data_IF_713164683753
#
_entry.id   IF_713164683753
#
_cell.length_a   1.000
_cell.length_b   1.000
_cell.length_c   1.000
_cell.angle_alpha   90.00
_cell.angle_beta   90.00
_cell.angle_gamma   90.00
#
_symmetry.space_group_name_H-M   'P 1'
#
loop_
_entity.id
_entity.type
_entity.pdbx_description
1 polymer ?
#
# COMPACT_ATOMS: atom_id res chain seq x y z
N UNK A 1 -37.83 0.98 15.99
CA UNK A 1 -37.16 0.10 15.75
C UNK A 1 -37.82 0.08 13.85
N UNK A 2 -36.56 0.92 13.20
CA UNK A 2 -36.85 0.99 11.49
C UNK A 2 -37.18 0.27 10.85
N UNK A 3 -37.58 -0.60 10.13
CA UNK A 3 -37.64 -1.62 9.33
C UNK A 3 -36.05 -1.57 8.86
N UNK A 4 -35.31 -2.57 8.79
CA UNK A 4 -34.04 -3.52 8.87
C UNK A 4 -34.25 -4.17 7.36
N UNK A 5 -33.97 -3.93 5.86
CA UNK A 5 -34.26 -4.39 5.10
C UNK A 5 -32.60 -5.73 4.65
N UNK A 6 -33.10 -7.00 4.67
CA UNK A 6 -31.39 -7.47 4.44
C UNK A 6 -31.53 -7.64 2.78
N UNK A 7 -30.07 -7.70 2.21
CA UNK A 7 -30.62 -7.42 0.68
C UNK A 7 -29.19 -8.44 0.57
N UNK A 8 -29.63 -9.25 -0.40
CA UNK A 8 -28.41 -10.40 -0.92
C UNK A 8 -28.02 -9.42 -2.21
N UNK A 9 -26.67 -9.38 -2.31
CA UNK A 9 -25.90 -9.11 -3.45
C UNK A 9 -25.82 -7.62 -3.94
N UNK A 10 -26.18 -7.07 -2.97
CA UNK A 10 -26.87 -5.28 -2.80
C UNK A 10 -25.22 -4.76 -3.06
N UNK A 11 -25.08 -4.39 -3.99
CA UNK A 11 -23.34 -3.21 -4.41
C UNK A 11 -23.56 -2.37 -3.45
N UNK A 12 -24.61 -1.67 -3.26
CA UNK A 12 -25.04 -0.04 -2.25
C UNK A 12 -26.22 -0.14 -1.17
N UNK A 13 -25.63 0.16 -0.46
CA UNK A 13 -27.24 0.76 0.46
C UNK A 13 -27.35 1.92 0.08
N UNK A 14 -28.78 2.15 0.13
CA UNK A 14 -29.32 3.62 -0.10
C UNK A 14 -29.57 4.66 1.69
N UNK A 15 -28.86 5.94 1.21
CA UNK A 15 -28.95 6.59 2.23
C UNK A 15 -29.99 6.39 3.48
N UNK A 16 -31.62 6.15 2.90
CA UNK A 16 -32.79 6.45 3.12
C UNK A 16 -33.09 5.52 4.54
N UNK A 17 -32.59 4.20 3.65
CA UNK A 17 -33.06 3.04 5.20
C UNK A 17 -31.92 2.77 5.44
N UNK A 18 -32.60 1.33 6.71
CA UNK A 18 -31.30 0.73 7.04
C UNK A 18 -31.19 -0.84 6.41
N UNK A 19 -30.33 -1.04 5.97
CA UNK A 19 -29.99 -1.98 4.88
C UNK A 19 -28.46 -2.85 5.50
N UNK A 20 -28.89 -3.79 5.14
CA UNK A 20 -27.77 -5.02 5.59
C UNK A 20 -27.46 -5.53 4.09
N UNK A 21 -26.42 -5.43 3.72
CA UNK A 21 -25.75 -5.97 2.14
C UNK A 21 -25.12 -7.66 2.90
N UNK A 22 -25.56 -8.42 2.34
CA UNK A 22 -24.55 -9.69 1.72
C UNK A 22 -24.16 -9.90 0.32
N UNK A 23 -22.96 -9.95 0.15
CA UNK A 23 -22.42 -10.49 -1.10
C UNK A 23 -21.48 -11.65 -0.32
N UNK A 24 -21.38 -12.90 -1.08
CA UNK A 24 -20.44 -14.12 -0.94
C UNK A 24 -19.26 -13.94 -1.82
N UNK A 25 -18.05 -14.29 -0.75
CA UNK A 25 -17.00 -13.84 -1.82
C UNK A 25 -15.65 -15.09 -1.59
N UNK A 26 -15.25 -14.55 -2.94
CA UNK A 26 -14.45 -16.10 -2.67
C UNK A 26 -12.78 -15.02 -3.03
N UNK A 27 -11.69 -15.84 -2.52
CA UNK A 27 -10.56 -15.23 -2.67
C UNK A 27 -9.27 -16.01 -2.39
N UNK A 28 -7.96 -16.15 -2.52
CA UNK A 28 -7.31 -17.09 -2.61
C UNK A 28 -5.60 -15.96 -2.29
N UNK A 29 -4.78 -17.36 -1.61
CA UNK A 29 -3.02 -16.52 -1.37
C UNK A 29 -2.33 -18.18 -1.89
N UNK A 30 -1.36 -17.95 -1.78
CA UNK A 30 -0.16 -18.78 -2.44
C UNK A 30 -0.24 -20.20 -0.93
N UNK A 31 -0.81 -19.59 0.45
CA UNK A 31 -0.78 -20.35 1.32
C UNK A 31 -1.83 -20.93 1.63
N UNK A 32 -2.81 -20.17 1.69
CA UNK A 32 -4.15 -20.72 2.27
C UNK A 32 -5.02 -21.11 1.42
N UNK A 33 -4.60 -21.19 0.07
CA UNK A 33 -5.04 -21.73 -1.29
C UNK A 33 -6.78 -20.86 -1.35
N UNK A 34 -7.54 -21.37 -1.78
CA UNK A 34 -9.14 -20.84 -1.95
C UNK A 34 -9.75 -20.52 -0.17
N UNK A 35 -10.13 -19.42 -0.46
CA UNK A 35 -10.71 -18.48 0.62
C UNK A 35 -12.30 -18.59 0.00
N UNK A 36 -13.17 -19.17 0.88
CA UNK A 36 -14.56 -18.74 0.71
C UNK A 36 -15.01 -18.07 2.07
N UNK A 37 -15.81 -17.16 1.43
CA UNK A 37 -16.86 -16.21 3.02
C UNK A 37 -17.97 -15.89 2.08
N UNK A 38 -18.01 -14.59 3.45
CA UNK A 38 -19.49 -13.76 2.64
C UNK A 38 -19.05 -12.78 3.34
N UNK A 39 -19.03 -11.30 2.56
CA UNK A 39 -18.87 -9.94 3.12
C UNK A 39 -21.05 -9.49 3.90
N UNK A 40 -20.66 -8.70 4.70
CA UNK A 40 -21.89 -8.28 5.59
C UNK A 40 -21.10 -6.40 5.59
N UNK A 41 -22.17 -6.00 5.37
CA UNK A 41 -22.29 -4.39 5.53
C UNK A 41 -23.51 -3.35 5.69
N UNK A 42 -22.84 -2.14 5.92
CA UNK A 42 -23.91 -1.24 5.51
C UNK A 42 -23.75 0.17 5.31
N UNK A 43 -22.45 0.09 4.26
CA UNK A 43 -21.35 0.95 3.36
C UNK A 43 -22.50 1.95 2.10
N UNK A 44 -22.74 2.89 2.16
CA UNK A 44 -23.51 3.83 0.95
C UNK A 44 -22.01 4.64 0.75
N UNK A 45 -22.73 5.07 -0.69
CA UNK A 45 -21.59 5.93 -1.91
C UNK A 45 -21.92 7.01 -0.90
N UNK A 46 -22.66 7.65 -0.19
CA UNK A 46 -22.93 9.11 0.51
C UNK A 46 -22.43 8.49 2.51
N UNK A 47 -21.66 8.66 2.82
CA UNK A 47 -21.20 8.83 4.19
C UNK A 47 -22.10 8.41 5.45
N UNK A 48 -22.94 7.67 6.17
CA UNK A 48 -23.29 7.92 6.87
C UNK A 48 -22.81 8.04 8.31
N UNK A 49 -23.19 8.87 9.38
CA UNK A 49 -22.82 8.62 10.36
C UNK A 49 -21.80 7.37 11.06
N UNK A 50 -22.47 6.18 11.12
CA UNK A 50 -22.07 4.41 10.85
C UNK A 50 -21.90 3.84 10.10
N UNK A 51 -20.80 3.42 9.50
CA UNK A 51 -21.11 2.34 8.84
C UNK A 51 -19.56 0.93 9.54
N UNK A 52 -19.78 -0.09 9.13
CA UNK A 52 -19.21 -1.32 9.21
C UNK A 52 -18.93 -2.24 8.36
N UNK A 53 -18.40 -3.22 8.06
CA UNK A 53 -18.16 -4.03 7.07
C UNK A 53 -17.60 -5.46 8.28
N UNK A 54 -17.72 -6.47 7.78
CA UNK A 54 -17.10 -7.51 8.02
C UNK A 54 -16.91 -9.08 6.50
N UNK A 55 -16.09 -9.49 6.32
CA UNK A 55 -15.78 -10.19 5.27
C UNK A 55 -15.12 -11.59 6.02
N UNK A 56 -15.71 -12.46 6.91
CA UNK A 56 -14.80 -13.33 7.51
C UNK A 56 -14.93 -14.55 6.36
N UNK A 57 -13.79 -15.50 6.09
CA UNK A 57 -13.38 -16.45 5.35
C UNK A 57 -12.83 -17.50 5.95
N UNK A 58 -13.21 -18.54 5.36
CA UNK A 58 -12.71 -19.61 5.64
C UNK A 58 -11.81 -20.46 4.93
N UNK A 59 -10.71 -21.36 4.70
CA UNK A 59 -9.73 -21.77 4.05
C UNK A 59 -9.59 -23.05 3.92
N UNK A 60 -10.43 -24.02 3.12
CA UNK A 60 -11.09 -25.36 3.39
C UNK A 60 -10.54 -26.39 3.26
N UNK A 61 -9.38 -25.68 2.31
CA UNK A 61 -8.32 -26.80 1.44
C UNK A 61 -7.07 -27.20 2.23
N UNK A 62 -6.58 -26.18 3.23
CA UNK A 62 -4.99 -26.19 4.19
C UNK A 62 -6.30 -25.97 5.73
N UNK A 63 -6.45 -26.38 6.00
CA UNK A 63 -6.82 -26.84 7.85
C UNK A 63 -5.67 -27.47 8.37
N UNK A 64 -4.47 -26.97 8.71
CA UNK A 64 -3.62 -27.10 9.82
C UNK A 64 -3.81 -26.71 10.56
N UNK A 65 -4.66 -25.49 11.07
CA UNK A 65 -5.52 -25.46 12.41
C UNK A 65 -6.04 -24.16 12.20
N UNK A 66 -7.09 -23.65 12.75
CA UNK A 66 -8.53 -22.76 13.07
C UNK A 66 -7.92 -21.27 12.79
N UNK A 67 -7.07 -21.29 13.26
CA UNK A 67 -5.78 -19.86 13.01
C UNK A 67 -5.18 -20.07 11.60
N UNK A 68 -4.97 -20.81 11.16
CA UNK A 68 -4.71 -20.68 9.75
C UNK A 68 -5.98 -20.92 8.68
N UNK A 69 -6.94 -21.44 9.24
CA UNK A 69 -7.88 -21.73 8.42
C UNK A 69 -8.81 -20.45 8.07
N UNK A 70 -8.77 -19.61 9.13
CA UNK A 70 -9.70 -18.10 9.14
C UNK A 70 -8.73 -17.14 8.62
N UNK A 71 -9.58 -16.63 7.35
CA UNK A 71 -8.73 -14.95 6.94
C UNK A 71 -9.94 -13.99 7.06
N UNK A 72 -9.81 -12.78 6.72
CA UNK A 72 -10.74 -11.57 6.33
C UNK A 72 -10.28 -10.48 6.97
N UNK A 73 -11.09 -9.50 6.92
CA UNK A 73 -11.30 -8.68 7.26
C UNK A 73 -12.56 -7.75 7.74
N UNK A 74 -12.14 -7.05 8.71
CA UNK A 74 -13.46 -6.40 9.33
C UNK A 74 -13.40 -4.58 9.33
N UNK A 75 -14.12 -3.64 9.68
CA UNK A 75 -13.79 -2.39 10.48
C UNK A 75 -14.97 -1.55 9.98
N UNK A 76 -15.34 -0.30 11.36
CA UNK A 76 -16.12 -0.06 11.35
C UNK A 76 -15.60 2.48 11.10
N UNK A 77 -16.23 3.00 10.62
CA UNK A 77 -16.23 3.70 10.76
C UNK A 77 -17.53 4.66 11.11
N UNK A 78 -17.11 5.57 12.14
CA UNK A 78 -17.79 6.46 12.80
C UNK A 78 -17.63 7.89 11.50
N UNK A 79 -18.70 8.50 11.71
CA UNK A 79 -18.53 9.90 11.04
C UNK A 79 -19.35 11.19 11.82
N UNK A 80 -18.63 12.08 11.81
CA UNK A 80 -19.60 13.67 12.70
C UNK A 80 -19.08 14.57 11.54
N UNK A 81 -20.03 14.70 11.37
CA UNK A 81 -20.44 16.14 10.43
C UNK A 81 -20.13 17.46 11.04
N UNK A 82 -19.51 18.19 10.84
CA UNK A 82 -19.02 19.18 11.71
C UNK A 82 -19.84 20.57 12.19
N UNK A 83 -19.41 21.19 13.53
CA UNK A 83 -20.02 22.03 14.18
C UNK A 83 -19.46 23.47 14.12
N UNK A 84 -18.70 23.69 12.92
CA UNK A 84 -17.71 25.36 13.04
C UNK A 84 -17.29 25.22 11.25
N UNK A 85 -17.06 26.55 11.10
CA UNK A 85 -16.70 27.03 9.74
C UNK A 85 -15.41 26.64 9.34
N UNK A 86 -14.53 26.23 9.87
CA UNK A 86 -13.28 25.89 9.04
C UNK A 86 -13.18 23.92 9.52
N UNK A 87 -14.11 23.29 9.80
CA UNK A 87 -14.49 21.94 9.60
C UNK A 87 -14.81 21.55 8.87
N UNK A 88 -15.20 20.33 8.29
CA UNK A 88 -15.81 19.69 7.46
C UNK A 88 -16.09 18.43 7.76
N UNK A 89 -15.70 17.58 8.33
CA UNK A 89 -15.92 16.18 9.01
C UNK A 89 -15.21 15.93 10.29
N UNK A 90 -15.10 15.32 10.92
CA UNK A 90 -14.46 14.40 11.69
C UNK A 90 -14.85 12.77 11.72
N UNK A 91 -14.07 11.86 11.76
CA UNK A 91 -14.17 10.70 11.21
C UNK A 91 -13.09 9.51 12.37
N UNK A 92 -13.77 8.82 13.16
CA UNK A 92 -13.14 7.36 13.89
C UNK A 92 -13.34 6.68 12.92
N UNK A 93 -12.05 5.36 12.83
CA UNK A 93 -11.59 4.64 11.97
C UNK A 93 -11.44 3.16 12.47
N UNK A 94 -11.66 2.41 12.32
CA UNK A 94 -10.90 1.11 13.00
C UNK A 94 -11.08 0.13 12.19
N UNK A 95 -9.72 -1.03 11.83
CA UNK A 95 -10.08 -2.18 10.61
C UNK A 95 -8.91 -3.04 11.18
N UNK A 96 -10.05 -3.70 10.65
CA UNK A 96 -8.69 -5.56 11.36
C UNK A 96 -8.65 -6.37 9.93
N UNK A 97 -7.16 -6.96 9.92
CA UNK A 97 -7.14 -7.30 8.81
C UNK A 97 -6.66 -9.00 9.22
N UNK A 98 -6.87 -10.11 8.39
CA UNK A 98 -6.13 -11.57 9.12
C UNK A 98 -6.31 -11.91 8.09
N UNK A 99 -4.70 -12.54 7.62
CA UNK A 99 -4.34 -13.64 7.06
C UNK A 99 -3.50 -14.45 7.53
N UNK A 100 -2.54 -15.97 6.47
CA UNK A 100 -1.56 -16.68 6.84
C UNK A 100 -0.68 -16.99 5.60
N UNK A 101 0.92 -17.12 5.67
CA UNK A 101 1.42 -17.09 4.95
C UNK A 101 2.56 -18.62 5.39
N UNK A 102 3.50 -19.04 4.51
CA UNK A 102 4.30 -20.15 4.64
C UNK A 102 5.45 -18.94 5.13
N UNK A 103 6.31 -19.33 6.36
CA UNK A 103 7.61 -19.57 6.75
C UNK A 103 8.55 -20.26 5.67
N UNK A 104 9.10 -19.61 5.22
CA UNK A 104 10.35 -20.15 4.52
C UNK A 104 11.52 -20.23 4.94
N UNK A 105 11.67 -20.04 6.06
CA UNK A 105 13.29 -19.52 6.81
C UNK A 105 13.32 -20.88 7.55
N UNK A 106 12.03 -21.50 7.78
CA UNK A 106 12.75 -22.64 9.01
C UNK A 106 12.63 -24.13 7.95
N UNK A 107 13.49 -24.82 8.33
CA UNK A 107 13.60 -26.11 7.59
C UNK A 107 12.63 -27.08 7.63
N UNK A 108 11.35 -26.83 8.51
CA UNK A 108 10.11 -27.35 7.95
C UNK A 108 9.10 -26.48 7.71
N UNK A 109 7.92 -26.68 6.75
CA UNK A 109 7.80 -25.33 6.26
C UNK A 109 6.27 -25.07 7.36
N UNK A 110 6.33 -24.19 8.44
CA UNK A 110 5.53 -23.89 8.88
C UNK A 110 4.55 -22.39 9.05
N UNK A 111 3.34 -22.41 9.22
CA UNK A 111 2.36 -21.63 8.44
C UNK A 111 2.34 -20.32 9.96
N UNK A 112 2.76 -19.02 9.30
CA UNK A 112 2.25 -17.90 10.04
C UNK A 112 0.90 -17.13 10.00
N UNK A 113 0.25 -17.16 10.87
CA UNK A 113 -1.37 -16.33 10.93
C UNK A 113 -0.61 -15.17 11.41
N UNK A 114 -1.01 -13.63 10.69
CA UNK A 114 -0.91 -12.40 11.17
C UNK A 114 -2.37 -11.85 11.15
N UNK A 115 -2.01 -11.03 12.00
CA UNK A 115 -3.37 -9.65 12.57
C UNK A 115 -2.61 -8.26 11.83
N UNK A 116 -3.73 -7.54 11.44
CA UNK A 116 -3.10 -6.12 11.60
C UNK A 116 -4.66 -5.32 12.05
N UNK A 117 -4.13 -4.17 13.21
CA UNK A 117 -5.35 -3.78 13.69
C UNK A 117 -5.04 -2.01 13.17
N UNK A 118 -5.77 -1.17 12.81
CA UNK A 118 -5.27 -0.14 12.15
C UNK A 118 -6.66 0.90 12.41
N UNK A 119 -6.37 1.88 13.68
CA UNK A 119 -7.42 2.97 13.99
C UNK A 119 -7.00 4.14 13.89
N UNK A 120 -7.52 5.23 13.07
CA UNK A 120 -7.31 6.36 12.79
C UNK A 120 -8.50 7.29 13.60
N UNK A 121 -7.94 8.20 13.38
CA UNK A 121 -8.70 9.67 13.83
C UNK A 121 -8.27 10.19 12.97
N UNK A 122 -9.33 10.80 12.18
CA UNK A 122 -9.32 11.46 11.11
C UNK A 122 -9.77 12.71 10.68
N UNK A 123 -9.46 14.20 10.75
CA UNK A 123 -9.53 15.31 10.76
C UNK A 123 -9.66 16.04 9.15
N UNK A 124 -10.88 16.22 8.49
CA UNK A 124 -11.10 17.16 7.24
C UNK A 124 -11.07 18.65 7.86
N UNK A 125 -9.95 19.17 7.11
CA UNK A 125 -10.35 20.74 6.94
C UNK A 125 -11.58 21.02 5.69
N UNK A 126 -12.57 22.24 6.02
CA UNK A 126 -12.90 22.35 4.86
C UNK A 126 -12.66 23.27 3.66
N UNK A 127 -13.27 22.88 2.58
CA UNK A 127 -12.88 23.05 1.31
C UNK A 127 -13.00 24.82 1.01
N UNK A 128 -11.83 25.10 0.67
CA UNK A 128 -12.12 26.72 -0.28
C UNK A 128 -12.94 26.49 -1.09
N UNK A 129 -14.31 27.44 -1.03
CA UNK A 129 -14.88 27.16 -2.38
C UNK A 129 -13.89 27.63 -3.88
N UNK A 130 -13.28 28.16 -4.14
CA UNK A 130 -12.31 28.60 -5.16
C UNK A 130 -11.35 27.42 -5.27
N UNK A 131 -11.21 26.54 -4.33
CA UNK A 131 -10.48 25.29 -5.18
C UNK A 131 -11.62 23.88 -4.58
N UNK A 132 -12.62 23.45 -5.30
CA UNK A 132 -13.40 22.42 -4.68
C UNK A 132 -12.83 21.35 -5.19
N UNK A 133 -11.98 20.78 -5.74
CA UNK A 133 -11.27 19.61 -5.70
C UNK A 133 -9.64 19.57 -4.73
N UNK A 134 -9.65 20.69 -4.08
CA UNK A 134 -8.71 20.41 -2.77
C UNK A 134 -9.53 20.11 -1.60
N UNK A 135 -8.78 18.26 -1.07
CA UNK A 135 -9.05 18.12 0.18
C UNK A 135 -7.68 18.49 0.85
N UNK A 136 -7.96 18.61 1.95
CA UNK A 136 -6.59 18.72 3.19
C UNK A 136 -6.75 17.97 4.79
N UNK A 137 -6.35 16.84 5.27
CA UNK A 137 -6.48 16.20 6.22
C UNK A 137 -5.64 15.91 7.48
N UNK A 138 -5.53 16.08 8.62
CA UNK A 138 -4.55 15.13 9.19
C UNK A 138 -5.19 14.04 9.79
N UNK A 139 -4.44 12.75 10.17
CA UNK A 139 -4.97 11.54 10.39
C UNK A 139 -3.68 11.46 11.33
N UNK A 140 -4.39 11.14 12.01
CA UNK A 140 -3.64 10.19 13.59
C UNK A 140 -3.90 8.68 13.79
N UNK A 141 -2.52 8.01 13.40
CA UNK A 141 -3.12 6.47 13.21
C UNK A 141 -2.07 5.67 14.22
N UNK A 142 -3.00 4.72 14.62
CA UNK A 142 -2.13 3.32 15.53
C UNK A 142 -2.12 2.30 14.93
N UNK A 143 -1.07 1.68 14.39
CA UNK A 143 -1.59 0.41 13.85
C UNK A 143 -0.76 -0.84 14.68
N UNK A 144 -1.39 -1.83 15.54
CA UNK A 144 -1.44 -2.87 16.03
C UNK A 144 -1.16 -4.19 15.40
N UNK A 145 -0.06 -4.49 15.19
CA UNK A 145 0.19 -6.04 14.31
C UNK A 145 0.71 -7.32 14.86
N UNK A 146 0.21 -8.17 14.51
CA UNK A 146 0.56 -9.58 15.39
C UNK A 146 0.78 -10.73 15.16
N UNK A 147 1.97 -11.42 14.83
CA UNK A 147 1.74 -13.16 14.31
C UNK A 147 1.79 -13.86 15.16
N UNK A 148 1.68 -14.78 15.34
CA UNK A 148 1.66 -16.34 16.10
C UNK A 148 2.61 -16.79 16.53
N UNK A 149 3.74 -16.05 16.04
CA UNK A 149 5.63 -15.95 16.68
C UNK A 149 6.48 -15.28 16.93
N UNK A 150 5.56 -13.83 16.91
CA UNK A 150 5.87 -12.68 17.69
C UNK A 150 4.89 -11.81 18.34
N UNK A 151 5.63 -11.37 19.06
CA UNK A 151 4.87 -10.02 20.09
C UNK A 151 4.00 -8.98 19.32
N UNK A 152 3.10 -8.46 19.96
CA UNK A 152 2.03 -7.06 19.74
C UNK A 152 3.19 -5.86 19.37
N UNK A 153 3.50 -5.16 18.31
CA UNK A 153 4.13 -4.22 17.62
C UNK A 153 3.01 -3.14 17.34
N UNK A 154 3.61 -2.12 17.93
CA UNK A 154 2.97 -0.94 18.00
C UNK A 154 3.24 0.30 16.85
N UNK A 155 2.86 0.81 16.14
CA UNK A 155 3.31 2.09 15.05
C UNK A 155 1.96 2.92 15.37
N UNK A 156 2.81 4.19 15.88
CA UNK A 156 1.83 5.58 15.90
C UNK A 156 2.35 6.26 15.26
N UNK A 157 1.29 6.81 13.81
CA UNK A 157 1.32 7.47 12.59
C UNK A 157 0.81 8.70 12.98
N UNK A 158 1.72 10.05 12.67
CA UNK A 158 0.94 11.25 11.94
C UNK A 158 0.89 11.72 10.90
N UNK A 159 0.16 11.38 10.37
CA UNK A 159 -0.30 12.45 8.30
C UNK A 159 -1.01 13.59 8.28
N UNK A 160 0.40 14.56 7.69
CA UNK A 160 -0.68 15.38 6.72
C UNK A 160 -0.47 15.25 5.65
N UNK A 161 -2.30 15.10 5.18
CA UNK A 161 -2.57 14.96 3.55
C UNK A 161 -2.58 15.89 2.89
N UNK A 162 -2.54 16.64 1.64
CA UNK A 162 -3.21 17.42 0.89
C UNK A 162 -3.28 17.22 -0.66
N UNK A 163 -4.31 16.90 -1.45
CA UNK A 163 -4.89 16.57 -2.43
C UNK A 163 -5.33 17.40 -3.55
N UNK A 164 -5.32 17.20 -4.55
CA UNK A 164 -5.65 18.17 -5.73
C UNK A 164 -6.31 17.01 -6.84
N UNK A 165 -7.82 16.55 -6.63
CA UNK A 165 -8.02 15.80 -7.75
C UNK A 165 -8.39 16.64 -9.52
N UNK A 166 -8.06 18.02 -9.27
CA UNK A 166 -8.44 18.09 -10.70
C UNK A 166 -8.20 17.61 -11.74
N UNK A 167 -8.51 17.33 -13.09
CA UNK A 167 -8.06 16.69 -14.15
C UNK A 167 -6.80 16.88 -14.87
N UNK A 168 -6.74 18.79 -14.99
CA UNK A 168 -5.20 19.18 -14.82
C UNK A 168 -4.60 19.28 -13.74
N UNK A 169 -3.22 18.57 -13.64
CA UNK A 169 -2.41 19.03 -13.01
C UNK A 169 -2.64 19.05 -11.83
N UNK A 170 -3.26 17.31 -11.45
CA UNK A 170 -3.48 17.33 -10.17
C UNK A 170 -2.19 16.65 -8.94
N UNK A 171 -2.49 16.76 -7.96
CA UNK A 171 -1.30 16.38 -7.38
C UNK A 171 -1.83 16.06 -5.84
N UNK A 172 -0.74 15.32 -5.06
CA UNK A 172 -1.03 14.55 -3.98
C UNK A 172 0.07 15.16 -2.89
N UNK A 173 0.16 15.36 -1.55
CA UNK A 173 1.66 15.60 -0.90
C UNK A 173 0.66 14.78 0.51
N UNK A 174 2.11 13.97 0.84
CA UNK A 174 1.91 13.22 2.17
C UNK A 174 3.32 13.89 2.98
N UNK A 175 3.15 14.25 3.97
CA UNK A 175 3.63 14.29 4.82
C UNK A 175 3.35 13.24 6.45
N UNK A 176 4.12 12.39 6.78
CA UNK A 176 4.37 11.49 7.73
C UNK A 176 5.04 11.63 8.97
N UNK A 177 4.78 11.37 9.83
CA UNK A 177 5.79 10.73 11.34
C UNK A 177 5.85 9.73 11.62
N UNK A 178 6.31 8.47 11.58
CA UNK A 178 5.55 7.74 12.51
C UNK A 178 7.24 6.86 13.56
N UNK A 179 6.55 6.43 14.43
CA UNK A 179 7.05 6.16 15.72
C UNK A 179 6.89 4.85 16.02
N UNK A 180 7.51 3.81 16.66
CA UNK A 180 7.09 2.45 16.99
C UNK A 180 8.39 2.34 18.07
N UNK A 181 9.03 1.16 18.40
CA UNK A 181 9.88 0.39 19.37
C UNK A 181 11.02 0.73 18.64
N UNK A 182 12.16 1.31 18.37
CA UNK A 182 13.33 1.32 18.16
C UNK A 182 13.21 2.99 17.30
N UNK A 183 12.90 3.38 16.95
CA UNK A 183 12.82 4.25 16.16
C UNK A 183 12.12 5.28 16.17
N UNK A 184 12.29 6.53 15.21
CA UNK A 184 11.13 8.02 15.09
C UNK A 184 11.55 7.78 13.69
N UNK A 185 10.46 7.92 12.62
CA UNK A 185 11.30 8.36 11.09
C UNK A 185 10.08 9.25 10.52
N UNK A 186 10.85 10.01 9.62
CA UNK A 186 9.51 11.15 8.97
C UNK A 186 10.02 11.02 7.94
N UNK A 187 8.83 11.09 6.83
CA UNK A 187 9.17 11.09 5.44
C UNK A 187 7.93 12.29 4.70
N UNK A 188 8.31 12.89 3.08
CA UNK A 188 7.48 13.41 2.64
C UNK A 188 7.32 12.66 1.44
N UNK A 189 5.63 12.30 0.68
CA UNK A 189 5.98 11.66 -0.18
C UNK A 189 4.92 12.98 -1.37
N UNK A 190 5.46 13.25 -2.25
CA UNK A 190 5.15 14.38 -3.29
C UNK A 190 4.67 13.89 -4.68
N UNK A 191 3.27 13.45 -5.18
CA UNK A 191 3.23 13.39 -6.49
C UNK A 191 2.24 14.53 -6.95
N UNK A 192 2.87 14.92 -8.73
CA UNK A 192 2.36 15.84 -9.48
C UNK A 192 2.30 15.30 -10.64
N UNK A 193 1.03 15.43 -11.65
CA UNK A 193 1.10 15.23 -13.00
C UNK A 193 0.59 16.71 -13.70
N UNK A 194 1.80 16.89 -14.62
CA UNK A 194 1.87 17.72 -15.85
C UNK A 194 0.96 17.02 -16.37
N UNK A 195 -0.42 17.67 -17.08
CA UNK A 195 -0.99 17.55 -18.14
C UNK A 195 -0.52 18.18 -19.58
N UNK A 196 -0.57 17.15 -20.78
CA UNK A 196 0.00 18.18 -21.58
C UNK A 196 -1.73 17.91 -23.22
N UNK A 197 -1.68 19.67 -23.42
CA UNK A 197 -2.66 19.99 -24.16
C UNK A 197 -3.25 18.77 -25.39
N UNK A 198 -2.58 17.75 -25.64
CA UNK A 198 -2.75 16.61 -26.79
C UNK A 198 -3.21 15.66 -25.78
N UNK A 199 -4.50 15.04 -26.19
CA UNK A 199 -5.06 13.78 -25.44
C UNK A 199 -3.87 12.27 -24.93
N UNK A 200 -4.09 12.29 -23.65
CA UNK A 200 -3.46 11.04 -23.20
C UNK A 200 -1.73 11.74 -22.99
N UNK A 201 -1.23 12.39 -23.09
CA UNK A 201 0.03 13.30 -22.57
C UNK A 201 0.81 13.77 -21.58
N UNK A 202 1.30 13.60 -21.09
CA UNK A 202 1.55 13.57 -19.48
C UNK A 202 2.90 13.37 -18.90
N UNK A 203 3.30 13.77 -18.23
CA UNK A 203 5.03 13.66 -17.27
C UNK A 203 4.03 13.13 -15.55
N UNK A 204 4.03 12.39 -15.15
CA UNK A 204 3.93 11.60 -13.65
C UNK A 204 5.01 12.06 -13.14
N UNK A 205 5.05 12.86 -11.87
CA UNK A 205 6.53 13.19 -11.38
C UNK A 205 6.01 12.55 -9.88
N UNK A 206 6.81 12.02 -9.09
CA UNK A 206 6.79 11.14 -7.70
C UNK A 206 8.20 12.27 -7.01
N UNK A 207 8.26 12.87 -5.82
CA UNK A 207 9.71 13.16 -5.15
C UNK A 207 9.16 12.32 -3.29
N UNK A 208 10.39 11.60 -3.50
CA UNK A 208 9.91 10.99 -1.92
C UNK A 208 11.44 11.59 -1.17
N UNK A 209 11.43 11.62 0.05
CA UNK A 209 12.39 12.34 1.25
C UNK A 209 12.05 11.82 2.64
N UNK A 210 12.82 10.78 2.93
CA UNK A 210 12.70 10.04 4.23
C UNK A 210 14.10 10.38 5.57
N UNK A 211 13.66 10.75 6.63
CA UNK A 211 14.88 10.84 7.44
C UNK A 211 14.29 10.09 8.83
N UNK A 212 15.33 9.40 9.35
CA UNK A 212 15.01 9.08 10.71
C UNK A 212 15.75 10.08 12.01
N UNK A 213 14.61 10.26 12.70
CA UNK A 213 14.88 11.07 13.49
C UNK A 213 15.44 10.63 14.51
N UNK A 214 14.79 9.40 14.94
CA UNK A 214 15.73 8.97 15.80
C UNK A 214 16.08 7.33 15.93
N UNK A 215 17.42 6.71 16.56
CA UNK A 215 17.15 5.06 16.02
C UNK A 215 17.27 4.30 17.46
N UNK A 216 17.70 3.71 18.01
CA UNK A 216 18.16 2.90 19.06
C UNK A 216 19.55 2.62 18.39
N UNK A 217 20.07 1.87 19.62
CA UNK A 217 21.62 1.11 19.18
C UNK A 217 21.27 -0.39 18.66
N UNK A 218 20.01 -0.74 19.22
CA UNK A 218 19.45 -1.96 18.48
C UNK A 218 19.22 -1.98 17.19
N UNK A 219 19.82 -3.06 16.19
CA UNK A 219 19.36 -3.02 14.59
C UNK A 219 18.06 -3.10 14.71
N UNK A 220 17.01 -2.70 14.02
CA UNK A 220 15.47 -2.72 13.46
C UNK A 220 15.59 -2.70 12.07
N UNK A 221 16.77 -3.88 11.39
CA UNK A 221 16.20 -3.46 10.02
C UNK A 221 15.19 -3.57 8.79
N UNK A 222 14.19 -3.76 9.48
CA UNK A 222 12.92 -4.27 8.88
C UNK A 222 12.44 -2.79 8.15
N UNK A 223 12.91 -1.90 9.50
CA UNK A 223 12.17 -0.66 9.54
C UNK A 223 13.18 0.42 8.85
N UNK A 224 14.23 0.16 8.02
CA UNK A 224 14.83 0.84 6.92
C UNK A 224 13.77 1.48 5.72
N UNK A 225 14.05 3.12 5.35
CA UNK A 225 13.91 3.40 3.64
C UNK A 225 14.31 2.15 3.20
N UNK A 226 13.65 1.83 2.28
CA UNK A 226 13.85 0.97 0.81
C UNK A 226 13.98 1.49 -0.72
N UNK A 227 14.87 1.29 -1.46
CA UNK A 227 14.92 1.72 -2.86
C UNK A 227 14.04 1.08 -3.40
N UNK A 228 14.08 -0.26 -3.43
CA UNK A 228 13.36 -1.03 -4.61
C UNK A 228 12.26 -1.30 -3.85
N UNK A 229 11.01 -0.46 -2.73
CA UNK A 229 9.94 -0.55 -2.87
C UNK A 229 9.36 -1.93 -1.35
N UNK A 230 8.88 -2.57 -1.09
CA UNK A 230 9.01 -3.37 -0.20
C UNK A 230 7.65 -4.63 -0.66
N UNK A 231 9.08 -5.51 -0.28
CA UNK A 231 7.73 -7.45 -0.75
C UNK A 231 7.07 -7.32 0.59
N UNK A 232 6.35 -8.57 0.32
CA UNK A 232 5.52 -8.94 1.17
C UNK A 232 6.37 -9.34 2.90
N UNK A 233 7.36 -9.73 2.86
CA UNK A 233 8.18 -10.15 4.12
C UNK A 233 8.52 -8.93 5.05
N UNK A 234 8.81 -7.39 3.72
CA UNK A 234 9.37 -6.11 4.15
C UNK A 234 7.97 -5.30 4.75
N UNK A 235 7.00 -5.62 4.56
CA UNK A 235 5.72 -5.13 5.21
C UNK A 235 5.68 -5.39 6.66
N UNK A 236 6.24 -4.72 7.54
CA UNK A 236 6.16 -4.84 8.89
C UNK A 236 5.19 -4.49 9.26
N UNK A 237 4.59 -3.72 8.71
CA UNK A 237 2.97 -3.06 9.28
C UNK A 237 1.57 -3.73 9.11
N UNK A 238 1.86 -4.67 7.98
CA UNK A 238 0.94 -6.09 7.63
C UNK A 238 -0.55 -4.90 7.02
N UNK A 239 0.18 -3.89 6.06
CA UNK A 239 -0.88 -2.48 5.35
C UNK A 239 -1.79 -3.38 4.04
N UNK A 240 -0.77 -4.29 3.69
CA UNK A 240 -1.05 -4.15 2.22
C UNK A 240 -1.42 -6.15 2.16
N UNK A 241 -1.89 -6.06 0.93
CA UNK A 241 -2.54 -7.83 0.40
C UNK A 241 -1.38 -8.64 -0.24
N UNK A 242 -0.96 -9.28 0.06
CA UNK A 242 0.04 -10.08 -0.76
C UNK A 242 -0.33 -11.84 -1.08
N UNK A 243 -0.32 -11.90 -2.57
CA UNK A 243 -0.67 -13.05 -2.98
C UNK A 243 0.59 -14.31 -2.35
N UNK A 244 1.63 -13.91 -1.85
CA UNK A 244 2.32 -14.76 -1.84
C UNK A 244 3.32 -14.08 -0.56
N UNK A 245 2.33 -13.57 0.39
CA UNK A 245 3.80 -12.85 1.21
C UNK A 245 4.93 -12.97 1.88
N UNK A 246 4.65 -14.57 2.14
CA UNK A 246 5.46 -15.50 2.55
C UNK A 246 6.80 -15.76 1.94
N UNK A 247 6.88 -15.60 0.48
CA UNK A 247 7.57 -16.19 0.10
C UNK A 247 8.78 -14.89 -0.58
N UNK A 248 9.96 -15.41 -0.61
CA UNK A 248 11.11 -14.38 -1.41
C UNK A 248 12.14 -14.47 -2.88
N UNK A 249 11.98 -13.46 -2.95
CA UNK A 249 12.43 -13.17 -4.53
C UNK A 249 13.98 -13.76 -4.45
N UNK A 250 14.87 -13.76 -3.79
CA UNK A 250 16.01 -14.07 -3.43
C UNK A 250 16.55 -15.54 -3.22
N UNK A 251 15.28 -16.37 -2.21
CA UNK A 251 15.43 -17.67 -2.58
C UNK A 251 14.73 -18.75 -3.86
N UNK A 252 13.90 -17.61 -4.24
CA UNK A 252 13.26 -18.02 -5.56
C UNK A 252 12.82 -17.16 -6.35
N UNK A 253 13.56 -16.65 -7.71
CA UNK A 253 13.24 -15.47 -8.17
C UNK A 253 12.62 -16.39 -9.63
N UNK A 254 12.71 -17.93 -9.41
CA UNK A 254 11.90 -18.05 -10.55
C UNK A 254 10.20 -18.27 -10.77
N UNK A 255 9.71 -17.88 -9.48
CA UNK A 255 8.25 -18.14 -8.99
C UNK A 255 7.70 -16.59 -9.12
N UNK A 256 6.71 -16.46 -9.69
CA UNK A 256 5.88 -15.54 -10.57
C UNK A 256 5.46 -14.73 -9.05
N UNK A 257 5.09 -15.38 -8.29
CA UNK A 257 4.57 -14.26 -6.95
C UNK A 257 5.26 -13.41 -6.20
N UNK A 258 6.29 -14.19 -6.32
CA UNK A 258 7.53 -13.43 -5.31
C UNK A 258 8.20 -11.85 -6.12
N UNK A 259 7.65 -11.71 -7.05
CA UNK A 259 7.85 -10.39 -7.89
C UNK A 259 7.02 -9.18 -7.66
N UNK A 260 5.46 -9.48 -6.83
CA UNK A 260 4.38 -8.19 -6.20
C UNK A 260 5.22 -7.65 -5.17
N UNK A 261 5.02 -6.46 -5.46
CA UNK A 261 5.42 -5.37 -4.00
C UNK A 261 5.02 -4.27 -4.43
N UNK A 262 5.15 -3.39 -3.23
CA UNK A 262 4.36 -2.15 -3.28
C UNK A 262 5.84 -0.77 -3.46
N UNK A 263 5.11 -0.02 -4.42
CA UNK A 263 6.07 1.10 -4.73
C UNK A 263 6.28 2.02 -3.98
N UNK A 264 6.98 1.72 -2.57
CA UNK A 264 6.97 2.84 -1.72
C UNK A 264 8.28 3.13 -1.82
N UNK A 265 8.30 4.36 -0.46
CA UNK A 265 9.94 4.65 -0.26
C UNK A 265 10.69 5.50 -1.53
N UNK A 266 11.78 4.72 -1.58
CA UNK A 266 12.33 5.09 -2.62
C UNK A 266 11.99 4.76 -4.41
N UNK A 267 10.96 3.94 -3.86
CA UNK A 267 10.02 3.90 -5.73
C UNK A 267 10.72 3.21 -6.82
N UNK A 268 11.93 2.47 -6.51
CA UNK A 268 12.67 1.76 -7.67
C UNK A 268 11.67 0.67 -7.76
N UNK A 269 11.86 0.07 -8.88
CA UNK A 269 10.72 -1.00 -9.56
C UNK A 269 11.52 -2.03 -9.73
N UNK A 270 13.27 -1.94 -9.85
CA UNK A 270 13.97 -3.07 -9.66
C UNK A 270 14.38 -3.87 -8.16
N UNK A 271 14.15 -4.61 -7.85
CA UNK A 271 14.80 -5.29 -6.82
C UNK A 271 16.14 -5.23 -6.61
N UNK A 272 16.61 -4.82 -5.45
CA UNK A 272 18.09 -4.72 -5.20
C UNK A 272 18.09 -4.44 -3.05
N UNK A 273 18.71 -5.29 -2.66
CA UNK A 273 18.98 -5.13 -1.20
C UNK A 273 20.16 -3.91 -0.80
N UNK A 274 20.46 -3.40 -1.96
CA UNK A 274 21.40 -2.25 -1.84
C UNK A 274 20.26 -0.74 -1.42
N UNK A 275 20.68 0.67 -1.19
CA UNK A 275 19.67 1.39 -0.95
C UNK A 275 18.84 0.86 0.37
N UNK A 276 19.36 0.51 1.23
CA UNK A 276 18.51 0.34 2.57
C UNK A 276 19.45 0.97 3.51
N UNK A 277 18.16 2.18 4.23
CA UNK A 277 18.73 3.16 5.17
C UNK A 277 17.91 3.60 6.08
N UNK A 278 18.59 3.17 7.20
CA UNK A 278 18.40 3.65 8.81
C UNK A 278 18.47 5.43 8.98
N UNK A 279 19.02 5.81 8.26
CA UNK A 279 19.38 7.58 8.52
C UNK A 279 18.32 8.28 7.34
N UNK A 280 18.94 8.51 5.59
CA UNK A 280 17.87 9.53 5.13
C UNK A 280 18.12 8.77 3.82
N UNK A 281 16.93 8.82 2.94
CA UNK A 281 16.97 8.41 1.57
C UNK A 281 15.72 10.10 1.15
N UNK A 282 16.59 10.08 -0.13
CA UNK A 282 15.84 11.38 -1.33
C UNK A 282 15.13 10.38 -2.82
N UNK A 283 14.53 9.87 -3.54
CA UNK A 283 14.38 10.14 -4.71
C UNK A 283 13.52 10.70 -5.54
N UNK A 284 13.80 10.56 -6.97
CA UNK A 284 12.88 11.40 -7.70
C UNK A 284 12.12 10.37 -8.55
N UNK A 285 10.71 9.91 -8.87
CA UNK A 285 10.49 9.13 -10.19
C UNK A 285 10.00 10.03 -11.47
N UNK A 286 9.94 9.64 -12.08
CA UNK A 286 9.20 10.14 -13.44
C UNK A 286 8.65 9.37 -14.64
N UNK A 287 7.63 9.23 -14.72
CA UNK A 287 6.81 8.50 -15.79
C UNK A 287 5.97 9.31 -17.00
N UNK A 288 6.21 8.92 -18.25
CA UNK A 288 6.12 9.48 -19.12
C UNK A 288 5.11 9.24 -19.92
N UNK A 289 3.86 9.47 -20.22
CA UNK A 289 3.13 8.79 -21.08
C UNK A 289 3.25 8.71 -22.55
N UNK A 290 3.38 7.81 -23.07
CA UNK A 290 3.23 7.10 -24.43
C UNK A 290 2.09 7.65 -25.50
N UNK A 291 2.35 7.29 -26.77
CA UNK A 291 1.03 7.52 -27.33
C UNK A 291 0.04 5.94 -27.19
N UNK A 292 0.65 4.64 -26.74
CA UNK A 292 -0.36 3.82 -26.23
C UNK A 292 -0.62 3.76 -24.73
N UNK A 293 -1.65 4.18 -24.35
CA UNK A 293 -2.17 4.42 -23.42
C UNK A 293 -1.82 3.26 -22.02
N UNK A 294 -1.50 2.30 -22.20
CA UNK A 294 -1.01 0.91 -21.60
C UNK A 294 0.24 1.42 -21.20
N UNK A 295 1.36 1.73 -22.27
CA UNK A 295 2.48 1.78 -21.85
C UNK A 295 3.07 3.07 -21.67
N UNK A 296 3.87 2.81 -20.41
CA UNK A 296 4.73 4.38 -20.27
C UNK A 296 6.12 3.82 -20.35
N UNK A 297 6.97 5.41 -20.21
CA UNK A 297 8.53 4.91 -20.50
C UNK A 297 8.81 5.57 -18.49
N UNK A 298 9.46 5.10 -17.41
CA UNK A 298 9.96 5.11 -16.21
C UNK A 298 11.17 5.42 -16.26
N UNK A 299 11.83 6.80 -15.48
CA UNK A 299 13.19 7.04 -15.10
C UNK A 299 13.08 6.88 -13.43
N UNK A 300 13.66 6.68 -12.65
CA UNK A 300 13.95 7.01 -11.19
C UNK A 300 15.46 7.01 -10.89
N UNK A 301 15.29 8.17 -10.34
CA UNK A 301 16.92 8.20 -9.44
C UNK A 301 16.58 8.34 -7.82
N UNK A 302 17.49 7.85 -7.16
CA UNK A 302 17.55 8.44 -5.61
C UNK A 302 19.24 8.48 -5.21
N UNK A 303 19.52 8.88 -3.95
CA UNK A 303 20.32 8.55 -3.21
C UNK A 303 19.63 8.35 -1.81
N UNK A 304 21.08 7.83 -0.59
CA UNK A 304 21.04 7.50 0.38
C UNK A 304 21.82 8.05 1.18
N UNK A 305 22.03 7.24 2.20
CA UNK A 305 22.96 7.92 3.76
C UNK A 305 23.64 6.25 3.38
N UNK A 306 25.35 6.59 3.19
CA UNK A 306 25.75 5.26 2.72
C UNK A 306 26.33 4.93 1.31
N UNK A 307 25.98 5.59 0.45
CA UNK A 307 26.17 5.33 -1.31
C UNK A 307 26.93 5.69 -1.45
N UNK A 308 28.16 6.46 -0.79
CA UNK A 308 29.49 6.75 -0.89
C UNK A 308 30.39 5.50 -0.29
N UNK A 309 29.58 4.86 0.62
CA UNK A 309 30.96 3.96 1.64
C UNK A 309 31.72 3.01 1.20
N UNK A 310 31.46 2.34 -0.28
CA UNK A 310 32.06 1.49 -1.38
C UNK A 310 32.91 2.36 -2.56
N UNK A 311 32.27 3.50 -2.81
CA UNK A 311 33.21 4.18 -4.50
C UNK A 311 32.77 5.62 -3.99
N UNK A 312 33.84 6.40 -3.43
CA UNK A 312 33.97 7.72 -3.31
C UNK A 312 33.24 8.67 -4.25
N UNK A 313 33.17 8.09 -5.30
CA UNK A 313 32.73 9.09 -6.64
C UNK A 313 30.86 8.66 -6.76
N UNK A 314 30.81 8.09 -6.43
CA UNK A 314 28.99 7.09 -6.65
C UNK A 314 27.78 8.27 -6.24
N UNK A 315 27.47 9.24 -6.46
CA UNK A 315 26.38 10.44 -5.98
C UNK A 315 24.92 10.16 -6.31
N UNK A 316 24.83 8.78 -6.50
CA UNK A 316 23.30 8.43 -7.11
C UNK A 316 23.11 7.30 -7.61
N UNK A 317 22.03 6.44 -7.14
CA UNK A 317 21.21 4.95 -8.22
C UNK A 317 20.59 6.04 -9.02
N UNK A 318 20.35 5.00 -10.24
CA UNK A 318 19.26 4.99 -11.25
C UNK A 318 18.97 3.95 -11.94
N UNK A 319 17.58 4.12 -12.66
CA UNK A 319 16.73 3.20 -13.57
C UNK A 319 16.04 3.78 -14.45
N UNK A 320 15.89 2.92 -15.43
CA UNK A 320 14.60 3.29 -16.41
C UNK A 320 14.27 2.32 -17.32
N UNK A 321 13.22 2.12 -18.12
CA UNK A 321 12.23 0.83 -18.05
C UNK A 321 10.90 1.53 -18.81
N UNK A 322 10.25 0.65 -18.87
CA UNK A 322 8.93 0.52 -19.43
C UNK A 322 7.56 -0.22 -18.34
N UNK A 323 6.93 0.82 -18.21
CA UNK A 323 5.91 0.45 -17.41
C UNK A 323 4.57 -0.10 -18.42
N UNK A 324 4.22 -1.38 -18.29
CA UNK A 324 2.55 -1.75 -18.64
C UNK A 324 1.68 -1.70 -17.13
N UNK A 325 0.95 -0.50 -17.69
CA UNK A 325 -0.13 -0.40 -16.90
C UNK A 325 -1.46 -0.71 -17.18
N UNK A 326 -2.55 -1.61 -17.14
CA UNK A 326 -3.32 -2.09 -17.19
C UNK A 326 -4.43 -1.16 -16.34
N UNK A 327 -4.62 -0.91 -15.38
CA UNK A 327 -5.61 -0.04 -14.31
C UNK A 327 -4.81 0.76 -13.04
N UNK A 328 -4.89 2.16 -13.92
CA UNK A 328 -4.18 2.63 -12.59
C UNK A 328 -4.03 2.49 -11.34
N UNK A 329 -3.11 3.04 -10.40
CA UNK A 329 -3.03 2.39 -8.86
C UNK A 329 -2.63 0.99 -8.57
N UNK A 330 -4.07 0.24 -9.70
CA UNK A 330 -4.24 -1.41 -9.52
C UNK A 330 -3.43 -2.06 -10.14
N UNK A 331 -3.03 -2.19 -11.35
CA UNK A 331 -2.41 -3.17 -11.24
C UNK A 331 -1.25 -2.59 -12.74
N UNK A 332 0.07 -2.85 -12.62
CA UNK A 332 1.45 -2.94 -13.50
C UNK A 332 2.28 -3.51 -13.01
N UNK A 333 2.65 -3.76 -14.45
CA UNK A 333 4.03 -4.24 -14.75
C UNK A 333 4.87 -3.86 -15.27
N UNK A 334 6.46 -3.98 -14.22
CA UNK A 334 7.39 -2.86 -14.82
C UNK A 334 8.88 -3.86 -15.68
N UNK A 335 9.82 -3.10 -16.45
CA UNK A 335 10.54 -4.00 -17.29
C UNK A 335 11.70 -3.00 -17.07
N UNK A 336 12.71 -2.93 -16.41
CA UNK A 336 13.82 -2.41 -16.03
C UNK A 336 14.93 -2.45 -17.03
N UNK A 337 15.23 -1.67 -17.59
CA UNK A 337 16.29 -1.76 -19.11
C UNK A 337 17.45 -1.26 -19.15
N UNK A 338 17.32 -0.35 -18.74
CA UNK A 338 18.68 0.26 -17.71
C UNK A 338 18.94 0.40 -16.12
N UNK A 339 20.00 0.16 -15.34
CA UNK A 339 20.02 0.07 -14.06
C UNK A 339 21.31 0.35 -13.58
N UNK A 340 21.59 1.26 -12.69
CA UNK A 340 23.13 1.42 -11.85
C UNK A 340 24.27 0.55 -11.94
N UNK A 341 25.57 0.44 -11.88
CA UNK A 341 26.02 -0.87 -11.50
C UNK A 341 26.06 -1.13 -9.90
N UNK A 342 25.88 -0.60 -9.56
CA UNK A 342 25.79 -1.02 -7.72
C UNK A 342 24.26 -1.93 -7.61
N UNK A 343 23.25 -1.89 -8.48
CA UNK A 343 21.64 -2.16 -8.92
C UNK A 343 22.27 -3.86 -9.61
N UNK A 344 22.40 -3.72 -10.67
CA UNK A 344 23.14 -4.87 -11.63
C UNK A 344 24.02 -5.36 -10.98
N UNK A 345 24.84 -5.50 -9.96
CA UNK A 345 25.71 -6.22 -9.38
C UNK A 345 25.18 -7.06 -8.44
N UNK A 346 24.19 -6.45 -7.28
CA UNK A 346 23.17 -6.95 -7.05
C UNK A 346 22.31 -7.96 -7.48
N UNK A 347 22.11 -7.65 -8.80
CA UNK A 347 20.63 -8.37 -9.41
C UNK A 347 21.59 -9.34 -10.10
N UNK A 348 22.76 -9.45 -10.25
CA UNK A 348 23.42 -10.68 -11.23
C UNK A 348 23.57 -11.98 -9.68
N UNK A 349 23.61 -11.33 -8.55
CA UNK A 349 23.63 -12.77 -7.58
C UNK A 349 22.18 -13.45 -7.73
N UNK A 350 21.22 -12.77 -7.84
CA UNK A 350 19.55 -13.30 -7.33
C UNK A 350 19.17 -13.73 -9.12
N UNK A 351 19.31 -12.95 -9.80
CA UNK A 351 18.81 -12.97 -11.20
C UNK A 351 19.67 -14.05 -12.22
N UNK A 352 19.47 -14.73 -12.48
CA UNK A 352 19.75 -15.62 -13.81
C UNK A 352 19.29 -15.17 -15.25
N UNK A 353 18.13 -14.85 -15.22
CA UNK A 353 17.48 -14.60 -16.66
C UNK A 353 16.71 -13.03 -16.49
N UNK A 354 16.93 -12.59 -17.43
CA UNK A 354 15.91 -11.26 -17.29
C UNK A 354 14.91 -10.90 -17.05
N UNK A 355 13.83 -12.30 -17.73
CA UNK A 355 12.46 -12.18 -16.84
C UNK A 355 12.57 -11.99 -15.28
N UNK A 356 13.39 -12.49 -14.62
CA UNK A 356 13.10 -12.87 -13.03
C UNK A 356 13.67 -11.21 -12.60
N UNK A 357 13.96 -10.00 -13.63
CA UNK A 357 14.06 -9.15 -12.98
C UNK A 357 12.54 -7.84 -12.90
N UNK A 358 11.81 -8.56 -13.81
CA UNK A 358 10.43 -8.07 -14.39
C UNK A 358 9.64 -8.36 -12.90
N UNK A 359 9.17 -7.20 -12.44
CA UNK A 359 8.49 -6.91 -10.82
C UNK A 359 6.99 -5.89 -11.32
N UNK A 360 5.78 -6.19 -10.44
CA UNK A 360 4.84 -5.41 -10.67
C UNK A 360 3.87 -5.50 -9.25
N UNK A 361 3.25 -4.80 -9.54
CA UNK A 361 2.21 -3.70 -8.58
C UNK A 361 1.37 -4.83 -8.90
N UNK A 362 0.50 -5.05 -7.17
CA UNK A 362 -1.30 -5.56 -7.63
C UNK A 362 -1.67 -5.34 -6.34
N UNK A 363 -2.29 -4.11 -6.48
CA UNK A 363 -2.83 -3.11 -5.08
C UNK A 363 -4.51 -4.05 -5.05
N UNK A 364 -4.29 -5.29 -4.08
CA UNK A 364 -6.05 -5.78 -4.08
C UNK A 364 -6.87 -5.43 -2.77
N UNK A 365 -5.91 -3.88 -1.96
CA UNK A 365 -7.21 -3.48 -1.23
C UNK A 365 -7.70 -2.62 -2.39
N UNK A 366 -7.74 -2.03 -3.35
CA UNK A 366 -8.87 -1.79 -4.36
C UNK A 366 -9.94 -2.57 -4.56
N UNK A 367 -9.97 -3.43 -4.40
CA UNK A 367 -10.90 -4.66 -4.86
C UNK A 367 -11.96 -4.47 -3.48
N UNK A 368 -11.57 -3.98 -3.00
CA UNK A 368 -12.60 -3.49 -1.39
C UNK A 368 -13.49 -2.24 -1.75
N UNK A 369 -14.50 -2.49 -2.51
CA UNK A 369 -15.04 -0.93 -3.01
C UNK A 369 -15.37 -0.50 -1.44
N UNK A 370 -16.03 -0.94 -0.47
CA UNK A 370 -16.30 -0.40 0.81
C UNK A 370 -15.46 0.43 1.45
N UNK A 371 -13.80 0.31 1.12
CA UNK A 371 -12.42 0.71 1.56
C UNK A 371 -12.34 2.23 0.38
N UNK A 372 -13.13 2.08 -0.56
CA UNK A 372 -12.30 3.27 -1.70
C UNK A 372 -13.61 3.62 -2.07
N UNK A 373 -14.86 3.90 -1.84
CA UNK A 373 -16.26 4.52 -2.71
C UNK A 373 -15.77 5.54 -3.36
N UNK A 374 -14.61 6.61 -2.82
CA UNK A 374 -14.07 7.65 -3.51
C UNK A 374 -13.54 7.19 -5.05
N UNK A 375 -12.80 6.17 -4.91
CA UNK A 375 -12.48 5.47 -6.16
C UNK A 375 -13.37 4.55 -7.16
N UNK A 376 -14.27 4.39 -6.98
CA UNK A 376 -15.33 3.42 -7.32
C UNK A 376 -15.40 4.23 -8.83
N UNK A 377 -15.27 5.39 -9.25
CA UNK A 377 -15.73 5.59 -10.61
C UNK A 377 -14.51 5.67 -11.50
N UNK A 378 -13.44 5.10 -10.90
CA UNK A 378 -11.93 4.69 -11.33
C UNK A 378 -12.35 3.05 -12.10
N UNK A 379 -13.01 2.23 -10.92
CA UNK A 379 -13.11 0.75 -11.31
C UNK A 379 -14.72 0.13 -12.15
N UNK A 380 -15.60 1.30 -12.28
CA UNK A 380 -16.70 1.06 -13.21
C UNK A 380 -15.94 1.97 -14.25
#
# INVERSE_FOLDING_TARGET
>A
LKDTKTILFGFFDFPETYELNILPILAGNKTQKLLIGASFYNICFTPKAFEWYASPMFAPFRVKSIHTAIAGNAGININFAAFSETFKQFSLQTSFKKYAYDNIYKTEPDIISWGALNSKLIYTFEQNPSKPNQKTSIELKTIQSLTNVSDLKSFNILEIKSKNDRIIHPYSFNFAIEQAEGFVKSHIDFNYKLTIYKKNKGIEFRAFAGKFLYNSPEYYGNYNFRLAGNIGLQDYKYEHIFVARGEDIRQDASAFWTHQFVRNDGGFVSYTPVGQSNDWLTSANLTFNTPVPMFHVFLNMATWSGINKNDANRLFAYEAGIELRFLKDFCSIYFPLAISNDIMEANKIYFKKYFERVRFTLNLELLNPLLHRDKIPYLI
#
